data_IF_353360163731
#
_entry.id   IF_353360163731
#
_cell.length_a   1.000
_cell.length_b   1.000
_cell.length_c   1.000
_cell.angle_alpha   90.00
_cell.angle_beta   90.00
_cell.angle_gamma   90.00
#
_symmetry.space_group_name_H-M   'P 1'
#
loop_
_entity.id
_entity.type
_entity.pdbx_description
1 polymer ?
#
# COMPACT_ATOMS: atom_id res chain seq x y z
N UNK A 1 6.66 -4.92 27.91
CA UNK A 1 6.95 -4.67 26.43
C UNK A 1 6.54 -6.09 25.61
N UNK A 2 5.24 -6.46 26.04
CA UNK A 2 4.74 -7.31 24.93
C UNK A 2 3.45 -6.60 24.57
N UNK A 3 3.19 -5.50 24.46
CA UNK A 3 2.03 -5.21 23.74
C UNK A 3 2.31 -4.32 22.39
N UNK A 4 3.52 -4.25 22.07
CA UNK A 4 3.71 -3.67 20.79
C UNK A 4 3.84 -4.72 19.61
N UNK A 5 3.97 -5.91 20.00
CA UNK A 5 4.13 -6.88 19.00
C UNK A 5 2.31 -7.56 18.59
N UNK A 6 1.81 -7.24 18.58
CA UNK A 6 0.28 -7.52 19.24
C UNK A 6 -0.72 -7.10 17.63
N UNK A 7 -0.48 -5.70 17.69
CA UNK A 7 -0.71 -4.93 17.18
C UNK A 7 -0.50 -4.95 15.94
N UNK A 8 0.65 -5.38 15.06
CA UNK A 8 0.98 -5.52 14.12
C UNK A 8 1.17 -6.89 13.49
N UNK A 9 0.68 -8.11 14.37
CA UNK A 9 0.37 -9.59 13.77
C UNK A 9 -1.05 -9.60 13.62
N UNK A 10 -1.91 -8.58 14.15
CA UNK A 10 -3.08 -8.27 13.53
C UNK A 10 -3.36 -7.23 12.34
N UNK A 11 -2.67 -6.64 12.05
CA UNK A 11 -2.69 -6.00 10.36
C UNK A 11 -2.17 -7.20 9.50
N UNK A 12 -1.18 -7.74 9.85
CA UNK A 12 -0.53 -8.56 9.27
C UNK A 12 -1.34 -9.68 8.60
N UNK A 13 -2.34 -10.02 9.53
CA UNK A 13 -3.52 -11.28 9.03
C UNK A 13 -4.47 -10.48 8.11
N UNK A 14 -4.89 -9.47 8.39
CA UNK A 14 -5.72 -8.52 7.78
C UNK A 14 -5.40 -8.52 5.64
N UNK A 15 -4.19 -8.01 6.19
CA UNK A 15 -3.82 -8.07 4.88
C UNK A 15 -3.64 -9.30 4.03
N UNK A 16 -3.42 -10.33 4.37
CA UNK A 16 -2.65 -11.55 3.95
C UNK A 16 -3.66 -12.16 3.89
N UNK A 17 -5.17 -12.29 4.50
CA UNK A 17 -6.54 -12.57 4.22
C UNK A 17 -7.14 -11.57 2.82
N UNK A 18 -6.92 -10.26 2.96
CA UNK A 18 -6.80 -9.41 1.94
C UNK A 18 -6.39 -9.89 0.77
N UNK A 19 -5.53 -10.77 0.46
CA UNK A 19 -4.39 -11.18 -0.65
C UNK A 19 -5.40 -12.14 -0.96
N UNK A 20 -5.19 -12.98 -0.32
CA UNK A 20 -5.89 -14.35 0.03
C UNK A 20 -7.30 -14.01 -1.31
N UNK A 21 -7.94 -13.39 -0.48
CA UNK A 21 -9.38 -12.90 -1.43
C UNK A 21 -9.42 -12.36 -2.49
N UNK A 22 -8.58 -11.57 -3.18
CA UNK A 22 -7.96 -10.77 -4.45
C UNK A 22 -7.62 -12.24 -5.19
N UNK A 23 -7.03 -13.07 -4.94
CA UNK A 23 -6.24 -14.01 -5.53
C UNK A 23 -7.42 -14.89 -6.06
N UNK A 24 -8.30 -15.16 -5.10
CA UNK A 24 -9.40 -16.04 -5.41
C UNK A 24 -10.57 -15.58 -6.29
N UNK A 25 -10.91 -14.49 -5.56
CA UNK A 25 -12.15 -13.75 -5.98
C UNK A 25 -12.53 -12.49 -7.06
N UNK A 26 -10.96 -11.70 -6.83
CA UNK A 26 -11.10 -10.35 -7.09
C UNK A 26 -9.96 -10.03 -8.01
N UNK A 27 -8.91 -9.22 -7.92
CA UNK A 27 -8.46 -8.74 -9.15
C UNK A 27 -6.69 -9.73 -9.26
N UNK A 28 -6.46 -10.37 -8.47
CA UNK A 28 -5.56 -11.35 -8.60
C UNK A 28 -5.88 -13.07 -9.33
N UNK A 29 -7.30 -12.87 -9.75
CA UNK A 29 -7.71 -14.00 -10.34
C UNK A 29 -6.77 -14.34 -11.69
N UNK A 30 -6.59 -15.63 -11.34
CA UNK A 30 -5.54 -16.28 -12.47
C UNK A 30 -4.05 -16.16 -12.35
N UNK A 31 -3.59 -15.06 -11.49
CA UNK A 31 -2.11 -14.91 -11.43
C UNK A 31 -1.64 -15.80 -10.20
N UNK A 32 -0.71 -15.87 -10.66
CA UNK A 32 0.52 -16.80 -9.62
C UNK A 32 1.34 -16.25 -8.78
N UNK A 33 1.62 -15.16 -9.72
CA UNK A 33 2.69 -13.80 -8.67
C UNK A 33 2.15 -12.41 -8.76
N UNK A 34 1.66 -12.13 -7.64
CA UNK A 34 1.80 -10.19 -7.53
C UNK A 34 1.79 -9.91 -5.68
N UNK A 35 1.97 -8.63 -5.62
CA UNK A 35 2.36 -8.08 -4.55
C UNK A 35 0.75 -7.74 -3.97
N UNK A 36 0.65 -7.28 -3.06
CA UNK A 36 -0.70 -7.09 -2.38
C UNK A 36 -0.19 -5.58 -1.39
N UNK A 37 -0.40 -4.37 -1.75
CA UNK A 37 -0.51 -3.58 -0.76
C UNK A 37 -1.69 -2.65 -0.13
N UNK A 38 -1.40 -2.72 1.30
CA UNK A 38 -2.84 -1.87 1.77
C UNK A 38 -2.39 -0.82 2.53
N UNK A 39 -3.09 0.43 1.84
CA UNK A 39 -2.45 2.05 2.54
C UNK A 39 -3.69 2.49 3.39
N UNK A 40 -3.39 2.42 4.75
CA UNK A 40 -4.24 3.33 5.52
C UNK A 40 -3.47 3.92 6.56
N UNK A 41 -3.79 3.92 8.27
CA UNK A 41 -3.15 4.05 9.15
C UNK A 41 -1.28 4.23 9.10
N UNK A 42 -0.94 2.54 8.26
CA UNK A 42 0.34 2.76 7.96
C UNK A 42 0.37 1.70 6.49
N UNK A 43 1.40 1.02 5.95
CA UNK A 43 1.61 -0.05 4.69
C UNK A 43 1.29 -0.75 5.40
N UNK A 44 0.46 -2.06 4.97
CA UNK A 44 0.69 -3.82 5.23
C UNK A 44 0.84 -3.96 3.86
N UNK A 45 1.47 -5.47 3.53
CA UNK A 45 1.92 -5.92 2.40
C UNK A 45 1.67 -7.58 2.61
N UNK A 46 1.56 -7.99 1.72
CA UNK A 46 1.22 -9.54 1.12
C UNK A 46 2.07 -10.13 -0.13
N UNK A 47 2.95 -10.56 -0.20
CA UNK A 47 3.39 -11.30 -1.37
C UNK A 47 2.73 -12.71 -1.60
N UNK A 48 2.13 -12.53 -2.83
CA UNK A 48 1.51 -14.03 -3.36
C UNK A 48 2.68 -14.51 -4.43
N UNK A 49 3.16 -15.55 -4.36
CA UNK A 49 4.47 -16.45 -5.34
C UNK A 49 3.83 -17.31 -5.80
N UNK A 50 4.01 -18.10 -6.98
CA UNK A 50 3.95 -19.50 -7.15
C UNK A 50 2.35 -20.06 -6.70
N UNK A 51 1.42 -19.28 -6.66
CA UNK A 51 0.06 -19.61 -6.60
C UNK A 51 0.20 -19.79 -4.87
N UNK A 52 0.48 -18.98 -4.35
CA UNK A 52 0.33 -19.25 -2.68
C UNK A 52 1.21 -17.75 -1.66
N UNK A 53 0.49 -17.43 -0.86
CA UNK A 53 0.73 -16.71 0.32
C UNK A 53 2.87 -16.85 0.34
N UNK A 54 3.18 -16.24 0.19
CA UNK A 54 4.78 -15.97 0.99
C UNK A 54 4.85 -15.67 2.57
N UNK A 55 5.22 -16.50 3.31
CA UNK A 55 5.14 -15.69 4.26
C UNK A 55 6.56 -15.92 5.27
N UNK A 56 7.52 -16.23 4.47
CA UNK A 56 8.78 -16.24 5.17
C UNK A 56 8.94 -16.95 6.38
N UNK A 57 10.07 -17.32 6.73
CA UNK A 57 11.09 -18.23 7.67
C UNK A 57 9.89 -18.30 9.39
N UNK A 58 9.85 -16.76 9.60
CA UNK A 58 8.94 -16.89 10.79
C UNK A 58 7.21 -15.82 10.60
N UNK A 59 6.92 -16.75 9.46
CA UNK A 59 5.35 -15.48 9.04
C UNK A 59 5.33 -14.50 8.78
N UNK A 60 6.46 -13.54 8.71
CA UNK A 60 6.33 -12.09 9.11
C UNK A 60 6.80 -11.86 7.58
N UNK A 61 7.30 -12.88 6.64
CA UNK A 61 7.47 -11.43 4.71
C UNK A 61 6.41 -10.57 5.04
N UNK A 62 6.77 -9.76 3.72
CA UNK A 62 5.71 -8.60 3.02
C UNK A 62 5.79 -7.27 4.08
N UNK A 63 6.46 -6.89 5.38
CA UNK A 63 6.49 -5.86 5.85
C UNK A 63 7.29 -4.89 5.27
N UNK A 64 6.42 -4.08 3.56
CA UNK A 64 7.04 -3.26 2.91
C UNK A 64 6.72 -1.95 4.13
N UNK A 65 5.91 -1.79 4.69
CA UNK A 65 5.71 -0.73 4.96
C UNK A 65 6.47 -0.29 5.97
N UNK A 66 7.89 -1.15 6.37
CA UNK A 66 9.03 -0.87 7.11
C UNK A 66 10.32 -0.75 6.49
N UNK A 67 10.16 -0.93 5.26
CA UNK A 67 11.29 -0.62 4.64
C UNK A 67 11.69 0.48 4.31
N UNK A 68 13.20 0.69 4.81
CA UNK A 68 13.82 2.23 4.60
C UNK A 68 13.67 2.90 3.29
N UNK A 69 13.24 3.53 3.06
CA UNK A 69 12.87 4.19 1.91
C UNK A 69 13.82 6.08 2.05
N UNK A 70 14.04 6.71 3.33
CA UNK A 70 14.56 7.50 3.46
C UNK A 70 15.82 7.40 4.94
N UNK A 71 16.84 7.15 4.61
CA UNK A 71 17.87 6.81 5.41
C UNK A 71 17.90 7.61 6.45
N UNK A 72 17.79 7.64 7.69
CA UNK A 72 18.22 8.53 9.01
C UNK A 72 16.57 9.28 8.88
N UNK A 73 15.77 9.69 8.29
CA UNK A 73 14.47 9.86 8.01
C UNK A 73 14.01 9.72 9.86
N UNK A 74 12.55 9.91 9.36
CA UNK A 74 11.77 10.28 10.44
C UNK A 74 11.28 8.92 11.37
N UNK A 75 11.30 9.10 12.78
CA UNK A 75 10.93 8.02 13.86
C UNK A 75 9.92 7.48 13.13
N UNK A 76 10.10 5.88 13.66
CA UNK A 76 8.97 4.84 13.47
C UNK A 76 8.61 4.07 14.51
N UNK A 77 7.42 3.69 14.55
CA UNK A 77 7.05 3.08 16.08
C UNK A 77 7.58 1.46 16.44
N UNK A 78 8.09 0.94 14.80
CA UNK A 78 9.14 -0.31 14.90
C UNK A 78 10.25 -0.65 15.55
N UNK A 79 10.59 0.88 15.63
CA UNK A 79 11.92 1.37 16.24
C UNK A 79 12.90 1.91 15.55
N UNK A 80 12.79 1.81 14.60
CA UNK A 80 13.66 2.14 13.12
C UNK A 80 13.56 3.74 12.65
N UNK A 81 13.93 3.83 11.33
CA UNK A 81 13.82 5.30 11.01
C UNK A 81 13.86 5.08 9.68
N UNK A 82 13.03 6.41 9.06
CA UNK A 82 12.43 6.19 7.52
C UNK A 82 11.94 5.12 6.62
N UNK A 83 11.08 4.84 7.66
CA UNK A 83 10.23 3.54 7.19
C UNK A 83 9.09 4.28 6.04
N UNK A 84 8.74 3.68 5.09
CA UNK A 84 8.35 4.03 3.97
C UNK A 84 6.60 4.52 4.77
N UNK A 85 6.21 3.62 5.58
CA UNK A 85 4.75 3.79 6.09
C UNK A 85 5.14 5.32 6.60
N UNK A 86 6.06 6.16 7.16
CA UNK A 86 5.95 7.33 7.55
C UNK A 86 5.70 8.25 6.67
N UNK A 87 6.28 8.33 4.97
CA UNK A 87 5.83 9.33 4.01
C UNK A 87 4.92 8.90 3.30
N UNK A 88 4.37 7.56 2.80
CA UNK A 88 3.61 6.98 1.99
C UNK A 88 2.12 6.44 2.65
N UNK A 89 1.86 6.26 3.84
CA UNK A 89 0.40 6.34 4.50
C UNK A 89 -0.82 6.63 4.19
N UNK A 90 -1.57 6.55 4.02
CA UNK A 90 -3.03 7.62 4.33
C UNK A 90 -2.89 8.26 5.71
N UNK A 91 -1.98 8.18 6.55
CA UNK A 91 -1.95 8.94 7.98
C UNK A 91 -1.06 10.02 7.57
N UNK A 92 0.31 9.95 7.04
CA UNK A 92 0.94 10.53 6.53
C UNK A 92 0.63 11.86 5.84
N UNK A 93 -0.15 11.07 4.45
CA UNK A 93 -1.04 12.13 4.24
C UNK A 93 -1.34 13.32 4.80
N UNK A 94 -2.57 12.65 5.22
CA UNK A 94 -3.44 13.96 6.66
C UNK A 94 -2.54 14.58 7.57
N UNK A 95 -1.75 14.24 7.86
CA UNK A 95 -0.58 14.60 8.77
C UNK A 95 0.08 15.88 8.00
N UNK A 96 0.25 15.59 6.76
CA UNK A 96 1.26 17.08 5.76
C UNK A 96 0.27 17.83 5.41
N UNK A 97 -1.27 17.31 4.92
CA UNK A 97 -1.83 18.70 4.26
C UNK A 97 -2.25 19.45 5.89
N UNK A 98 -2.96 18.85 6.70
CA UNK A 98 -2.81 19.84 8.35
C UNK A 98 -1.61 20.38 8.38
N UNK A 99 -0.27 19.85 7.95
CA UNK A 99 0.20 20.74 8.89
C UNK A 99 1.22 21.64 7.50
N UNK A 100 1.12 21.86 6.21
CA UNK A 100 1.07 22.54 5.08
C UNK A 100 -0.43 23.71 4.66
N UNK A 101 -1.37 23.41 5.23
CA UNK A 101 -2.86 24.06 5.11
C UNK A 101 -3.39 24.98 6.49
N UNK A 102 -2.85 24.09 7.48
CA UNK A 102 -3.95 24.06 8.68
C UNK A 102 -5.40 23.61 8.84
N UNK A 103 -5.55 22.84 7.55
CA UNK A 103 -6.85 22.48 7.77
C UNK A 103 -6.90 21.07 8.14
N UNK A 104 -8.38 20.47 9.01
CA UNK A 104 -8.62 19.45 9.59
C UNK A 104 -9.31 18.45 8.73
N UNK A 105 -8.54 18.27 7.59
CA UNK A 105 -9.54 17.34 6.34
C UNK A 105 -8.74 15.93 6.74
N UNK A 106 -10.08 15.11 6.62
CA UNK A 106 -9.57 13.92 6.67
C UNK A 106 -9.64 13.37 5.52
N UNK A 107 -9.15 12.08 5.23
CA UNK A 107 -8.69 10.99 3.79
C UNK A 107 -9.83 11.35 2.52
N UNK A 108 -10.90 11.31 2.99
CA UNK A 108 -11.64 11.51 2.16
C UNK A 108 -11.94 12.89 1.08
N UNK A 109 -11.92 13.63 2.22
CA UNK A 109 -12.42 15.33 2.24
C UNK A 109 -11.05 16.34 1.44
N UNK A 110 -9.67 15.40 2.03
CA UNK A 110 -8.38 16.08 0.78
C UNK A 110 -8.98 15.91 -0.72
N UNK A 111 -9.53 14.76 -1.37
CA UNK A 111 -9.81 14.23 -2.46
C UNK A 111 -11.30 15.26 -3.14
N UNK A 112 -11.72 15.76 -2.42
CA UNK A 112 -13.08 16.55 -2.79
C UNK A 112 -12.37 18.00 -3.92
N UNK A 113 -12.84 17.71 -4.57
CA UNK A 113 -13.03 18.80 -5.48
C UNK A 113 -12.68 20.25 -5.23
N UNK A 114 -13.40 20.82 -4.13
CA UNK A 114 -12.50 21.79 -3.37
C UNK A 114 -11.35 22.22 -2.93
N UNK A 115 -11.20 20.65 -2.58
CA UNK A 115 -9.87 21.25 -1.62
C UNK A 115 -8.98 20.69 -2.44
N UNK A 116 -8.87 19.82 -3.75
CA UNK A 116 -7.94 19.67 -4.75
C UNK A 116 -7.50 21.06 -5.83
N UNK A 117 -8.57 21.90 -5.49
CA UNK A 117 -8.09 23.13 -6.08
C UNK A 117 -7.31 24.28 -5.53
N UNK A 118 -7.00 23.61 -4.00
CA UNK A 118 -5.68 24.48 -2.85
C UNK A 118 -4.94 24.39 -3.82
N UNK A 119 -3.98 25.04 -4.16
CA UNK A 119 -2.68 24.66 -4.67
C UNK A 119 -1.53 24.08 -3.35
N UNK A 120 -2.31 24.29 -2.13
CA UNK A 120 -0.54 23.73 -1.15
C UNK A 120 -1.61 22.27 -0.92
N UNK A 121 -2.92 21.91 -1.01
CA UNK A 121 -2.98 20.59 -0.83
C UNK A 121 -2.78 20.27 -1.74
N UNK A 122 -2.71 20.66 -2.95
CA UNK A 122 -2.13 19.47 -4.54
C UNK A 122 -1.02 19.51 -4.24
N UNK A 123 -0.26 20.17 -3.97
CA UNK A 123 1.23 20.00 -3.74
C UNK A 123 1.64 19.28 -2.60
N UNK A 124 0.91 18.94 -1.48
CA UNK A 124 1.12 17.72 -0.96
C UNK A 124 1.16 16.38 -1.18
N UNK A 125 -0.75 16.28 -1.68
CA UNK A 125 -1.22 15.08 -2.68
C UNK A 125 -0.10 14.89 -3.94
N UNK A 126 0.81 15.63 -4.92
CA UNK A 126 1.86 15.07 -5.43
C UNK A 126 2.88 14.85 -5.07
N UNK A 127 3.59 15.64 -3.55
CA UNK A 127 4.22 14.55 -3.30
C UNK A 127 4.69 13.75 -2.48
N UNK A 128 3.47 13.21 -1.91
CA UNK A 128 2.71 11.83 -1.12
C UNK A 128 2.47 10.94 -2.14
N UNK A 129 1.93 11.39 -3.40
CA UNK A 129 2.14 10.20 -4.87
C UNK A 129 3.61 9.88 -5.24
N UNK A 130 4.36 10.98 -5.32
CA UNK A 130 5.95 10.59 -5.59
C UNK A 130 6.49 9.60 -4.28
N UNK A 131 6.34 9.64 -2.95
CA UNK A 131 6.91 9.02 -2.09
C UNK A 131 5.96 7.57 -2.32
N UNK A 132 4.92 7.17 -2.51
CA UNK A 132 3.84 6.05 -3.18
C UNK A 132 4.93 5.43 -4.00
N UNK A 133 5.29 6.21 -5.38
CA UNK A 133 5.63 5.35 -6.09
C UNK A 133 7.22 5.11 -6.12
N UNK A 134 8.09 6.05 -5.03
CA UNK A 134 9.16 5.55 -4.35
C UNK A 134 9.05 4.15 -4.01
N UNK A 135 8.32 3.75 -3.43
CA UNK A 135 7.91 2.44 -2.51
C UNK A 135 7.73 1.26 -3.52
N UNK A 136 6.51 1.59 -3.97
CA UNK A 136 6.24 0.76 -5.88
C UNK A 136 7.23 0.19 -6.62
N UNK A 137 8.24 1.63 -6.88
CA UNK A 137 9.06 1.17 -7.57
C UNK A 137 10.37 0.18 -7.21
N UNK A 138 10.76 0.00 -5.86
CA UNK A 138 11.96 -0.28 -5.07
C UNK A 138 11.18 -2.14 -5.13
N UNK A 139 9.93 -1.94 -4.87
CA UNK A 139 9.29 -3.35 -4.66
C UNK A 139 9.22 -4.07 -6.48
N UNK A 140 8.61 -3.43 -7.27
CA UNK A 140 8.82 -3.87 -8.80
C UNK A 140 9.88 -4.16 -9.16
N UNK A 141 11.06 -3.06 -8.36
CA UNK A 141 12.29 -4.06 -8.95
C UNK A 141 13.46 -5.11 -8.28
N UNK A 142 12.72 -5.00 -7.16
CA UNK A 142 13.21 -6.58 -6.44
C UNK A 142 12.49 -7.70 -6.84
N UNK A 143 11.02 -7.61 -6.44
CA UNK A 143 10.44 -8.86 -7.38
C UNK A 143 9.89 -9.10 -8.30
N UNK A 144 9.93 -7.88 -9.57
CA UNK A 144 9.03 -7.89 -10.78
C UNK A 144 7.98 -8.72 -11.28
N UNK A 145 7.37 -8.47 -10.26
CA UNK A 145 5.58 -9.03 -9.97
C UNK A 145 4.95 -8.64 -11.79
N UNK A 146 4.05 -9.59 -12.60
CA UNK A 146 3.64 -9.46 -13.26
C UNK A 146 1.86 -8.17 -12.86
N UNK A 147 1.66 -8.50 -11.78
CA UNK A 147 0.53 -7.59 -10.74
C UNK A 147 1.00 -7.01 -9.54
N UNK A 148 0.79 -5.43 -9.26
CA UNK A 148 0.73 -5.24 -8.14
C UNK A 148 -0.94 -4.85 -7.70
N UNK A 149 -1.26 -5.05 -6.60
CA UNK A 149 -2.85 -5.00 -6.28
C UNK A 149 -2.71 -3.92 -5.28
N UNK A 150 -3.18 -2.60 -5.28
CA UNK A 150 -3.35 -1.52 -4.71
C UNK A 150 -4.29 -1.39 -3.88
N UNK A 151 -5.06 -1.76 -2.34
CA UNK A 151 -6.03 -1.35 -1.51
C UNK A 151 -5.92 0.18 -0.26
N UNK A 152 -6.70 0.36 0.65
CA UNK A 152 -6.98 1.25 1.19
C UNK A 152 -7.97 2.09 0.83
N UNK A 153 -8.40 3.04 1.60
CA UNK A 153 -9.65 4.34 1.37
C UNK A 153 -9.40 4.71 0.71
N UNK A 154 -7.87 6.02 0.42
CA UNK A 154 -7.92 6.55 -0.57
C UNK A 154 -7.56 5.84 -1.84
N UNK A 155 -6.96 4.61 -1.96
CA UNK A 155 -6.15 4.59 -3.24
C UNK A 155 -7.93 4.20 -4.16
N UNK A 156 -9.00 4.36 -3.58
CA UNK A 156 -10.24 3.69 -4.50
C UNK A 156 -10.58 5.37 -5.16
N UNK A 157 -10.01 6.27 -4.82
CA UNK A 157 -9.92 7.53 -6.15
C UNK A 157 -9.29 7.83 -6.66
N UNK A 158 -10.31 7.80 -8.19
CA UNK A 158 -9.69 7.62 -9.22
C UNK A 158 -8.24 8.43 -9.83
N UNK A 159 -8.38 9.78 -9.10
CA UNK A 159 -7.16 10.87 -9.27
C UNK A 159 -5.77 10.03 -8.80
N UNK A 160 -5.56 9.03 -7.86
CA UNK A 160 -4.78 8.80 -7.46
C UNK A 160 -4.09 7.98 -8.63
N UNK A 161 -4.93 6.28 -8.90
CA UNK A 161 -4.59 5.52 -9.77
C UNK A 161 -3.62 6.75 -11.14
N UNK A 162 -4.75 7.26 -11.65
CA UNK A 162 -4.18 7.88 -12.76
C UNK A 162 -2.57 9.32 -12.61
N UNK A 163 -2.94 9.18 -11.39
CA UNK A 163 -1.47 9.91 -11.24
C UNK A 163 -0.26 8.93 -11.14
N UNK A 164 -0.31 7.37 -10.16
CA UNK A 164 0.38 6.86 -10.46
C UNK A 164 1.16 6.19 -11.56
N UNK A 165 0.04 6.07 -12.77
CA UNK A 165 -0.13 5.74 -13.79
C UNK A 165 0.74 6.62 -14.84
N UNK A 166 0.72 7.94 -14.59
CA UNK A 166 1.18 8.84 -15.39
C UNK A 166 2.68 9.31 -14.83
N UNK A 167 3.16 8.50 -13.86
CA UNK A 167 4.55 8.83 -12.78
C UNK A 167 5.38 7.74 -12.94
N UNK A 168 4.91 6.74 -12.74
CA UNK A 168 5.50 5.30 -11.92
C UNK A 168 7.04 4.81 -13.36
N UNK A 169 6.29 4.79 -14.44
CA UNK A 169 6.61 4.55 -15.23
C UNK A 169 7.57 5.21 -16.24
N UNK A 170 7.93 6.44 -15.98
CA UNK A 170 8.34 7.25 -16.27
C UNK A 170 10.35 7.34 -16.44
N UNK A 171 10.37 7.41 -15.34
CA UNK A 171 11.89 6.79 -14.52
C UNK A 171 12.45 4.99 -14.48
N UNK A 172 10.85 4.07 -14.80
CA UNK A 172 11.55 2.90 -14.54
C UNK A 172 12.08 2.45 -15.95
N UNK A 173 13.15 1.16 -15.77
CA UNK A 173 13.80 0.52 -16.68
C UNK A 173 12.96 -0.43 -17.49
N UNK A 174 12.93 -0.49 -18.77
CA UNK A 174 11.99 -0.51 -20.06
C UNK A 174 11.40 -2.18 -19.41
N UNK A 175 11.99 -2.73 -18.81
CA UNK A 175 12.05 -4.49 -18.93
C UNK A 175 10.89 -4.32 -17.66
N UNK A 176 10.67 -3.82 -16.37
CA UNK A 176 9.72 -3.57 -15.16
C UNK A 176 8.35 -2.66 -15.86
N UNK A 177 8.30 -1.36 -16.86
CA UNK A 177 7.14 -1.33 -17.72
C UNK A 177 5.93 -2.06 -17.51
N UNK A 178 5.89 -3.13 -17.74
CA UNK A 178 5.55 -4.30 -18.46
C UNK A 178 3.95 -4.84 -17.00
N UNK A 179 4.61 -4.13 -15.57
CA UNK A 179 3.88 -4.50 -14.67
C UNK A 179 2.53 -3.89 -14.95
N UNK A 180 1.50 -4.43 -14.52
CA UNK A 180 0.32 -4.12 -13.99
C UNK A 180 -0.06 -3.41 -12.95
N UNK A 181 -0.88 -2.36 -12.60
CA UNK A 181 -0.97 -1.93 -11.18
C UNK A 181 -2.39 -0.79 -11.30
N UNK A 182 -3.16 -2.37 -10.71
CA UNK A 182 -4.64 -2.22 -10.10
C UNK A 182 -5.07 -2.00 -8.85
N UNK A 183 -6.18 -0.81 -8.63
CA UNK A 183 -7.09 -1.33 -7.46
C UNK A 183 -7.49 -3.20 -6.98
N UNK A 184 -7.80 -2.90 -5.19
CA UNK A 184 -8.42 -3.92 -5.03
C UNK A 184 -9.95 -4.31 -5.81
N UNK A 185 -10.16 -5.02 -6.28
CA UNK A 185 -11.31 -5.68 -7.01
C UNK A 185 -12.71 -5.60 -5.70
N UNK A 186 -12.22 -6.15 -4.51
CA UNK A 186 -13.16 -6.92 -3.58
C UNK A 186 -13.28 -5.43 -2.34
N UNK A 187 -12.17 -4.76 -2.63
CA UNK A 187 -12.49 -3.48 -1.68
C UNK A 187 -12.28 -3.57 0.11
N UNK A 188 -12.95 -3.53 0.90
CA UNK A 188 -13.18 -3.79 2.42
C UNK A 188 -13.62 -5.86 2.74
N UNK A 189 -14.12 -6.20 1.48
CA UNK A 189 -14.57 -7.77 1.63
C UNK A 189 -13.32 -8.45 1.17
N UNK A 190 -12.69 -8.19 0.86
CA UNK A 190 -11.42 -8.80 0.14
C UNK A 190 -10.91 -9.33 1.39
N UNK A 191 -10.74 -8.80 2.95
CA UNK A 191 -10.21 -9.63 3.99
C UNK A 191 -10.83 -10.78 4.50
N UNK A 192 -12.75 -10.53 4.60
CA UNK A 192 -13.25 -11.46 5.20
C UNK A 192 -12.98 -12.83 3.75
N UNK A 193 -13.58 -12.67 2.52
CA UNK A 193 -13.46 -13.45 1.46
C UNK A 193 -12.44 -14.45 1.39
N UNK A 194 -11.14 -14.37 1.84
CA UNK A 194 -9.46 -14.35 2.05
C UNK A 194 -9.76 -15.32 3.38
N UNK A 195 -10.33 -14.97 4.58
CA UNK A 195 -10.45 -15.61 5.59
C UNK A 195 -10.89 -16.94 5.60
N UNK A 196 -12.62 -16.34 4.85
CA UNK A 196 -13.49 -17.76 4.62
C UNK A 196 -12.66 -18.57 3.77
N UNK A 197 -12.11 -18.43 2.54
CA UNK A 197 -11.00 -19.32 1.96
C UNK A 197 -10.25 -20.44 2.41
N UNK A 198 -9.69 -19.03 3.32
CA UNK A 198 -8.21 -19.94 4.20
C UNK A 198 -8.51 -21.01 5.07
N UNK A 199 -10.22 -20.45 5.93
CA UNK A 199 -10.49 -21.68 6.93
C UNK A 199 -11.05 -22.61 5.98
N UNK A 200 -11.66 -23.09 4.94
CA UNK A 200 -11.91 -23.93 4.18
C UNK A 200 -11.15 -24.77 3.60
N UNK A 201 -9.48 -24.19 3.16
CA UNK A 201 -8.52 -25.22 3.02
C UNK A 201 -8.22 -26.46 4.29
N UNK A 202 -8.33 -26.01 5.35
CA UNK A 202 -8.29 -26.72 6.78
C UNK A 202 -9.30 -27.81 6.99
#
# INVERSE_FOLDING_TARGET
STSRGRGDVYKRQDVNAAALGEAHFGAGQGQKDFLCLMYGTGIGGALYLNGQLYKGSASCAAEFGHMITHAGGLDCPCGGKGCYERYASTKALIEKVRTATNKPLDAFTIFEKENLQDPAVRAVVDQWIDELILGLTNLIYIFNPPLVILGGGVINEDYIIELIDRKIYKNMMENYKKVNIVRTKLGSTAGLLGAAYAAAQL
#
